data_IF_593784575602
#
_entry.id   IF_593784575602
#
_cell.length_a   1.000
_cell.length_b   1.000
_cell.length_c   1.000
_cell.angle_alpha   90.00
_cell.angle_beta   90.00
_cell.angle_gamma   90.00
#
_symmetry.space_group_name_H-M   'P 1'
#
loop_
_entity.id
_entity.type
_entity.pdbx_description
1 polymer ?
#
# COMPACT_ATOMS: atom_id res chain seq x y z
N UNK A 1 -18.97 -21.72 5.90
CA UNK A 1 -19.52 -20.82 6.31
C UNK A 1 -18.93 -19.43 5.56
N UNK A 2 -19.34 -19.19 4.31
CA UNK A 2 -19.45 -18.25 3.17
C UNK A 2 -18.96 -16.77 3.52
N UNK A 3 -18.30 -16.27 2.81
CA UNK A 3 -17.63 -14.94 2.95
C UNK A 3 -19.05 -13.75 2.20
N UNK A 4 -20.07 -13.95 3.05
CA UNK A 4 -21.04 -13.15 2.44
C UNK A 4 -20.96 -11.34 2.82
N UNK A 5 -19.77 -11.51 3.12
CA UNK A 5 -19.38 -9.94 4.49
C UNK A 5 -17.83 -9.48 3.64
N UNK A 6 -17.45 -10.16 2.66
CA UNK A 6 -16.15 -9.49 1.92
C UNK A 6 -14.83 -9.84 2.92
N UNK A 7 -14.79 -10.61 4.11
CA UNK A 7 -13.86 -10.47 4.65
C UNK A 7 -14.31 -9.86 6.62
N UNK A 8 -15.51 -9.14 6.33
CA UNK A 8 -15.93 -8.73 7.80
C UNK A 8 -16.47 -9.63 8.44
N UNK A 9 -16.45 -9.36 9.83
CA UNK A 9 -16.92 -10.30 11.06
C UNK A 9 -18.42 -10.21 11.21
N UNK A 10 -19.07 -9.18 10.54
CA UNK A 10 -20.76 -9.26 10.36
C UNK A 10 -20.59 -8.09 9.86
N UNK A 11 -22.38 -7.57 9.43
CA UNK A 11 -22.63 -6.49 8.43
C UNK A 11 -22.55 -5.26 9.71
N UNK A 12 -22.82 -5.47 10.65
CA UNK A 12 -22.69 -4.57 11.96
C UNK A 12 -21.14 -3.76 12.09
N UNK A 13 -20.10 -4.72 11.95
CA UNK A 13 -18.58 -4.46 12.13
C UNK A 13 -18.73 -3.60 10.52
N UNK A 14 -18.95 -4.08 9.31
CA UNK A 14 -18.58 -3.61 8.43
C UNK A 14 -19.41 -2.40 8.31
N UNK A 15 -20.39 -2.10 8.45
CA UNK A 15 -21.13 -0.75 8.72
C UNK A 15 -20.69 0.61 9.72
N UNK A 16 -19.66 -0.15 10.87
CA UNK A 16 -19.23 1.16 11.98
C UNK A 16 -17.49 1.09 10.77
N UNK A 17 -17.21 -0.06 10.45
CA UNK A 17 -15.91 0.36 9.47
C UNK A 17 -15.48 1.60 8.31
N UNK A 18 -17.25 1.01 7.85
CA UNK A 18 -17.33 1.97 6.29
C UNK A 18 -17.98 3.20 6.79
N UNK A 19 -18.32 4.13 7.95
CA UNK A 19 -18.31 5.25 8.33
C UNK A 19 -17.27 5.70 8.46
N UNK A 20 -15.90 5.16 9.28
CA UNK A 20 -14.61 5.44 9.54
C UNK A 20 -13.87 5.90 7.93
N UNK A 21 -14.05 4.75 7.12
CA UNK A 21 -13.78 4.97 6.17
C UNK A 21 -13.93 6.23 5.36
N UNK A 22 -15.30 6.61 5.52
CA UNK A 22 -15.96 7.24 4.41
C UNK A 22 -15.41 8.81 4.71
N UNK A 23 -15.18 8.71 6.28
CA UNK A 23 -14.39 9.98 7.03
C UNK A 23 -12.93 10.47 6.83
N UNK A 24 -12.57 8.88 6.51
CA UNK A 24 -10.84 9.81 5.74
C UNK A 24 -10.87 9.36 4.25
N UNK A 25 -11.58 9.27 3.35
CA UNK A 25 -11.92 9.65 2.14
C UNK A 25 -12.88 10.93 1.89
N UNK A 26 -13.41 11.32 2.73
CA UNK A 26 -13.84 12.92 2.82
C UNK A 26 -12.25 13.83 2.91
N UNK A 27 -11.00 13.12 3.19
CA UNK A 27 -9.94 14.33 3.04
C UNK A 27 -9.69 14.22 1.63
N UNK A 28 -9.67 13.48 0.56
CA UNK A 28 -9.59 13.46 -0.90
C UNK A 28 -10.67 13.91 -1.74
N UNK A 29 -10.23 14.66 -2.67
CA UNK A 29 -11.35 15.36 -3.56
C UNK A 29 -11.98 14.15 -4.33
N UNK A 30 -13.68 13.67 -4.63
CA UNK A 30 -14.32 13.43 -5.45
C UNK A 30 -13.54 12.55 -6.45
N UNK A 31 -13.29 11.46 -6.56
CA UNK A 31 -12.73 10.38 -7.75
C UNK A 31 -13.26 10.90 -9.22
N UNK A 32 -12.82 10.92 -10.02
CA UNK A 32 -13.04 11.40 -11.45
C UNK A 32 -14.33 10.09 -12.12
N UNK A 33 -13.91 8.76 -11.73
CA UNK A 33 -14.46 7.34 -11.73
C UNK A 33 -13.86 6.33 -10.84
N UNK A 34 -15.08 6.08 -10.78
CA UNK A 34 -14.67 4.82 -9.69
C UNK A 34 -15.18 3.53 -10.59
N UNK A 35 -14.28 2.16 -10.46
CA UNK A 35 -14.68 1.19 -11.15
C UNK A 35 -14.41 -0.09 -9.95
N UNK A 36 -15.04 -0.84 -10.46
CA UNK A 36 -15.38 -2.38 -10.15
C UNK A 36 -14.98 -3.02 -10.84
N UNK A 37 -13.78 -3.78 -10.70
CA UNK A 37 -13.18 -4.14 -11.67
C UNK A 37 -12.96 -6.31 -11.61
N UNK A 38 -14.00 -6.93 -12.32
CA UNK A 38 -13.69 -8.51 -11.87
C UNK A 38 -12.40 -8.82 -11.90
N UNK A 39 -11.77 -10.08 -11.00
CA UNK A 39 -10.47 -10.91 -11.69
C UNK A 39 -10.92 -11.98 -10.90
N UNK A 40 -9.95 -12.50 -11.11
CA UNK A 40 -9.76 -14.41 -10.65
C UNK A 40 -10.07 -14.22 -9.31
N UNK A 41 -9.73 -13.12 -8.69
CA UNK A 41 -9.97 -13.42 -6.74
C UNK A 41 -11.35 -12.74 -6.49
N UNK A 42 -11.57 -12.08 -7.19
CA UNK A 42 -12.73 -11.09 -6.54
C UNK A 42 -12.96 -9.82 -7.27
N UNK A 43 -13.65 -9.05 -6.74
CA UNK A 43 -14.10 -7.50 -7.56
C UNK A 43 -13.03 -6.50 -6.57
N UNK A 44 -12.28 -5.69 -7.30
CA UNK A 44 -11.30 -5.14 -6.93
C UNK A 44 -12.06 -3.44 -7.25
N UNK A 45 -12.25 -2.85 -6.29
CA UNK A 45 -12.69 -1.12 -5.96
C UNK A 45 -11.16 -0.30 -6.97
N UNK A 46 -11.30 0.94 -7.80
CA UNK A 46 -10.64 1.40 -7.97
C UNK A 46 -11.03 2.79 -8.34
N UNK A 47 -10.35 3.80 -7.66
CA UNK A 47 -10.75 4.71 -7.81
C UNK A 47 -9.19 5.89 -8.75
N UNK A 48 -9.89 6.77 -9.58
CA UNK A 48 -9.30 6.82 -10.26
C UNK A 48 -9.37 8.64 -10.38
N UNK A 49 -8.26 9.56 -10.42
CA UNK A 49 -8.44 11.23 -10.26
C UNK A 49 -7.29 11.47 -11.25
N UNK A 50 -7.91 12.88 -11.40
CA UNK A 50 -7.14 13.22 -12.19
C UNK A 50 -6.99 13.74 -13.83
N UNK A 51 -6.40 14.05 -14.52
CA UNK A 51 -6.99 13.92 -16.33
C UNK A 51 -6.56 12.58 -16.71
N UNK A 52 -7.79 12.63 -17.60
CA UNK A 52 -8.04 11.16 -18.33
C UNK A 52 -6.57 11.32 -20.08
N UNK A 53 -5.97 10.14 -19.62
CA UNK A 53 -5.24 9.98 -20.96
C UNK A 53 -3.79 10.50 -19.85
N UNK A 54 -3.11 10.93 -18.84
CA UNK A 54 -2.51 11.43 -18.24
C UNK A 54 -1.10 9.86 -17.78
N UNK A 55 -0.09 9.78 -17.68
CA UNK A 55 0.88 9.06 -17.44
C UNK A 55 0.42 8.57 -16.34
N UNK A 56 0.20 6.93 -16.13
CA UNK A 56 -0.80 6.23 -15.15
C UNK A 56 0.28 6.04 -13.55
N UNK A 57 -0.48 6.34 -12.73
CA UNK A 57 0.34 6.37 -11.19
C UNK A 57 -0.38 5.42 -10.45
N UNK A 58 -0.30 4.28 -10.45
CA UNK A 58 -0.92 3.28 -9.22
C UNK A 58 -0.75 3.20 -8.09
N UNK A 59 -1.27 3.36 -7.17
CA UNK A 59 -1.32 3.74 -5.81
C UNK A 59 -1.73 2.30 -5.12
N UNK A 60 -0.42 1.38 -4.11
CA UNK A 60 -0.96 0.32 -3.60
C UNK A 60 -0.91 0.53 -1.89
N UNK A 61 -1.40 0.61 -1.07
CA UNK A 61 -1.66 0.77 0.31
C UNK A 61 -1.57 -0.05 1.23
N UNK A 62 -0.90 0.47 2.35
CA UNK A 62 -0.42 -0.53 3.49
C UNK A 62 -1.50 -1.93 3.95
N UNK A 63 -0.90 -2.71 4.88
CA UNK A 63 -1.69 -3.44 5.63
C UNK A 63 -2.44 -3.07 6.31
N UNK A 64 -3.87 -3.75 5.92
CA UNK A 64 -5.45 -3.34 6.85
C UNK A 64 -5.34 -1.99 6.83
N UNK A 65 -5.20 -0.68 5.81
CA UNK A 65 -4.96 0.46 5.02
C UNK A 65 -5.97 0.56 4.01
N UNK A 66 -6.46 1.11 3.24
CA UNK A 66 -7.27 1.10 2.13
C UNK A 66 -6.40 2.38 0.94
N UNK A 67 -7.44 2.59 -0.10
CA UNK A 67 -7.17 3.83 -0.55
C UNK A 67 -7.62 4.97 -0.35
N UNK A 68 -8.12 5.06 0.66
CA UNK A 68 -7.89 6.30 1.67
C UNK A 68 -6.95 6.95 2.03
N UNK A 69 -6.05 6.06 2.04
CA UNK A 69 -4.65 6.68 2.93
C UNK A 69 -3.43 7.49 1.67
N UNK A 70 -4.54 7.86 0.44
CA UNK A 70 -3.61 8.33 -0.59
C UNK A 70 -4.35 9.79 -0.56
N UNK A 71 -4.15 10.95 0.14
CA UNK A 71 -5.32 11.83 -0.18
C UNK A 71 -3.87 12.80 -0.46
N UNK A 72 -2.83 12.83 0.19
CA UNK A 72 -1.71 13.88 -0.23
C UNK A 72 -0.56 13.26 -1.58
N UNK A 73 -1.37 12.33 -1.98
CA UNK A 73 -0.99 11.74 -2.67
C UNK A 73 -1.08 12.21 -3.97
N UNK A 74 -2.89 11.75 -4.18
CA UNK A 74 -4.04 12.32 -5.24
C UNK A 74 -3.31 13.85 -5.09
N UNK A 75 -3.87 14.33 -4.26
CA UNK A 75 -3.59 16.16 -3.97
C UNK A 75 -2.23 16.29 -4.99
N UNK A 76 -1.00 15.51 -4.38
CA UNK A 76 0.57 16.29 -5.12
C UNK A 76 0.88 15.77 -6.48
N UNK A 77 -0.22 14.57 -7.28
CA UNK A 77 0.45 14.10 -8.41
C UNK A 77 -0.59 14.30 -9.60
N UNK A 78 -1.77 14.68 -9.70
CA UNK A 78 -3.17 14.74 -10.32
C UNK A 78 -2.79 16.52 -11.01
N UNK A 79 -2.03 16.77 -10.62
CA UNK A 79 -1.61 17.71 -11.66
C UNK A 79 -0.55 18.00 -12.87
N UNK A 80 -0.36 16.14 -12.67
CA UNK A 80 0.32 15.73 -14.41
C UNK A 80 0.68 14.66 -14.23
N UNK A 81 -0.71 13.36 -13.72
CA UNK A 81 -0.73 11.72 -13.40
C UNK A 81 -2.39 11.72 -13.52
N UNK A 82 -2.66 10.82 -14.42
CA UNK A 82 -4.15 10.20 -14.14
C UNK A 82 -3.37 8.96 -12.85
N UNK A 83 -3.95 9.43 -11.69
CA UNK A 83 -4.15 8.38 -10.28
C UNK A 83 -4.81 7.90 -10.21
N UNK A 84 -4.54 6.13 -10.04
CA UNK A 84 -5.54 4.86 -9.66
C UNK A 84 -5.19 4.53 -8.29
N UNK A 85 -6.16 4.85 -7.19
CA UNK A 85 -6.07 3.90 -6.20
C UNK A 85 -6.53 3.07 -5.78
N UNK A 86 -5.95 1.96 -5.27
CA UNK A 86 -6.95 0.35 -5.37
C UNK A 86 -7.15 -0.06 -3.90
N UNK A 87 -8.36 -0.57 -3.43
CA UNK A 87 -8.54 -1.13 -1.96
C UNK A 87 -8.10 -2.53 -2.47
N UNK A 88 -7.26 -3.57 -1.91
CA UNK A 88 -6.56 -4.30 -2.37
C UNK A 88 -7.57 -5.31 -1.62
N UNK A 89 -7.56 -6.45 -2.58
CA UNK A 89 -7.96 -8.06 -2.15
C UNK A 89 -8.02 -8.37 -1.00
N UNK A 90 -8.54 -8.90 -0.16
CA UNK A 90 -8.22 -9.77 1.40
C UNK A 90 -7.52 -8.40 2.85
N UNK A 91 -8.02 -7.23 2.12
CA UNK A 91 -7.65 -6.34 3.26
C UNK A 91 -9.62 -5.29 3.52
N UNK A 92 -9.38 -4.65 4.20
CA UNK A 92 -10.23 -3.90 4.79
C UNK A 92 -10.54 -2.47 3.26
N UNK A 93 -11.52 -2.41 3.22
CA UNK A 93 -12.06 -1.27 2.11
C UNK A 93 -13.58 -2.12 1.29
N UNK A 94 -13.69 -1.64 0.43
CA UNK A 94 -14.48 -1.99 -0.79
C UNK A 94 -14.60 -2.79 -1.61
N UNK A 95 -13.57 -3.57 -1.85
CA UNK A 95 -13.25 -4.34 -2.22
C UNK A 95 -13.64 -5.77 -1.84
N UNK A 96 -14.63 -6.66 -2.65
CA UNK A 96 -14.40 -8.01 -2.29
C UNK A 96 -14.09 -9.27 -3.01
N UNK A 97 -13.39 -9.70 -1.73
CA UNK A 97 -12.48 -10.85 -2.64
C UNK A 97 -13.51 -12.57 -2.28
N UNK A 98 -13.79 -13.15 -3.12
CA UNK A 98 -14.25 -14.35 -3.21
C UNK A 98 -13.45 -15.73 -3.36
N UNK A 99 -12.38 -15.65 -3.90
CA UNK A 99 -11.53 -16.48 -3.72
C UNK A 99 -9.63 -16.45 -3.09
N UNK A 100 -9.07 -17.83 -2.11
CA UNK A 100 -8.14 -17.27 -1.70
C UNK A 100 -6.64 -17.29 -2.57
N UNK A 101 -5.90 -15.98 -2.16
CA UNK A 101 -4.85 -15.86 -2.79
C UNK A 101 -3.21 -16.45 -1.53
N UNK A 102 -3.17 -17.95 -2.10
CA UNK A 102 -1.92 -18.42 -0.89
C UNK A 102 -0.68 -18.21 -1.38
N UNK A 103 -0.32 -17.55 -2.46
CA UNK A 103 0.94 -17.02 -2.79
C UNK A 103 1.06 -15.77 -3.33
N UNK A 104 1.94 -15.07 -3.22
CA UNK A 104 2.71 -13.97 -3.39
C UNK A 104 2.01 -13.66 -5.31
N UNK A 105 2.24 -14.26 -6.30
CA UNK A 105 2.46 -14.22 -7.80
C UNK A 105 0.72 -14.30 -7.60
N UNK A 106 -0.01 -14.72 -6.97
CA UNK A 106 -1.68 -14.04 -6.72
C UNK A 106 -1.86 -13.17 -6.46
N UNK A 107 -1.62 -12.89 -5.59
CA UNK A 107 -1.76 -11.09 -6.01
C UNK A 107 -1.44 -10.12 -6.56
N UNK A 108 -0.09 -10.59 -6.77
CA UNK A 108 0.59 -9.55 -8.27
C UNK A 108 -0.54 -9.93 -9.57
N UNK A 109 -0.81 -10.87 -9.46
CA UNK A 109 -2.56 -11.33 -10.81
C UNK A 109 -3.28 -10.54 -10.48
N UNK A 110 -4.01 -10.32 -9.21
CA UNK A 110 -4.65 -9.40 -9.21
C UNK A 110 -4.72 -8.24 -9.46
N UNK A 111 -3.63 -7.46 -9.29
CA UNK A 111 -3.27 -6.04 -9.56
C UNK A 111 -3.18 -6.53 -11.02
N UNK A 112 -1.97 -7.22 -11.95
CA UNK A 112 -2.15 -7.19 -13.36
C UNK A 112 -3.45 -7.26 -13.85
N UNK A 113 -4.40 -7.87 -13.47
CA UNK A 113 -5.83 -7.93 -13.65
C UNK A 113 -6.53 -6.80 -13.94
N UNK A 114 -6.15 -5.78 -12.85
CA UNK A 114 -6.95 -4.32 -13.17
C UNK A 114 -5.88 -3.66 -13.79
N UNK A 115 -4.22 -3.81 -13.84
CA UNK A 115 -3.84 -3.22 -14.97
C UNK A 115 -4.54 -3.26 -16.63
N UNK A 116 -4.26 -5.04 -16.81
CA UNK A 116 -5.33 -5.06 -18.23
C UNK A 116 -6.37 -4.77 -17.93
N UNK A 117 -7.71 -4.71 -17.16
CA UNK A 117 -9.14 -4.19 -17.65
C UNK A 117 -8.80 -2.41 -17.52
N UNK A 118 -8.36 -2.20 -17.47
CA UNK A 118 -8.18 -0.22 -17.82
C UNK A 118 -7.13 -0.22 -18.45
N UNK A 119 -6.25 -1.56 -19.61
CA UNK A 119 -5.45 -0.99 -20.48
C UNK A 119 -4.52 0.30 -20.29
N UNK A 120 -3.99 0.11 -18.91
CA UNK A 120 -3.01 0.88 -18.54
C UNK A 120 -1.78 0.13 -18.89
N UNK A 121 -0.47 0.57 -20.10
CA UNK A 121 0.62 0.73 -19.77
C UNK A 121 1.55 1.89 -18.98
N UNK A 122 3.13 1.17 -19.24
CA UNK A 122 3.57 2.23 -19.05
C UNK A 122 3.53 2.95 -17.58
N UNK A 123 3.08 1.90 -16.41
CA UNK A 123 2.81 2.41 -14.98
C UNK A 123 3.78 2.54 -14.23
N UNK A 124 3.32 4.01 -13.75
CA UNK A 124 4.75 4.26 -12.49
C UNK A 124 3.82 3.63 -10.95
N UNK A 125 4.08 2.38 -10.68
CA UNK A 125 3.64 1.65 -9.83
C UNK A 125 3.91 2.23 -8.27
N UNK A 126 3.23 2.43 -7.61
CA UNK A 126 3.92 3.07 -6.19
C UNK A 126 3.13 2.18 -5.16
N UNK A 127 4.12 1.25 -4.18
CA UNK A 127 3.66 0.84 -2.82
C UNK A 127 4.14 1.04 -1.63
N UNK A 128 3.34 1.21 -0.61
CA UNK A 128 3.30 1.61 1.17
C UNK A 128 3.00 0.33 1.64
N UNK A 129 4.21 0.28 2.87
CA UNK A 129 4.66 -0.90 3.22
C UNK A 129 4.15 -2.42 2.73
N UNK A 130 3.22 -2.87 3.20
CA UNK A 130 2.74 -4.22 2.53
C UNK A 130 2.08 -4.17 0.99
N UNK A 131 1.65 -2.93 0.65
CA UNK A 131 1.72 -2.74 -0.67
C UNK A 131 2.56 -2.27 -1.35
N UNK A 132 3.95 -1.91 -0.59
CA UNK A 132 5.36 -2.09 -1.31
C UNK A 132 6.12 -3.50 -1.31
N UNK A 133 5.88 -4.64 -0.67
CA UNK A 133 5.85 -5.83 -0.69
C UNK A 133 4.89 -6.22 -2.23
N UNK A 134 3.86 -5.84 -2.07
CA UNK A 134 2.68 -6.20 -3.34
C UNK A 134 3.38 -5.74 -4.67
N UNK A 135 3.64 -4.82 -4.39
CA UNK A 135 4.29 -3.76 -5.77
C UNK A 135 5.86 -4.24 -6.04
N UNK A 136 6.09 -5.16 -5.15
CA UNK A 136 7.53 -5.66 -5.58
C UNK A 136 7.24 -6.94 -6.39
N UNK A 137 6.53 -8.04 -5.84
CA UNK A 137 6.11 -8.85 -6.53
C UNK A 137 5.38 -8.50 -7.51
N UNK A 138 4.58 -7.95 -8.40
CA UNK A 138 3.84 -7.21 -9.49
C UNK A 138 4.88 -7.17 -10.25
N UNK A 139 5.91 -6.03 -10.17
CA UNK A 139 7.06 -5.74 -10.73
C UNK A 139 8.18 -6.77 -11.26
N UNK A 140 8.37 -7.80 -10.48
CA UNK A 140 9.21 -9.27 -11.05
C UNK A 140 8.07 -10.02 -11.75
N UNK A 141 6.55 -9.81 -11.95
CA UNK A 141 5.72 -10.72 -12.70
C UNK A 141 5.45 -10.31 -14.09
N UNK A 142 5.17 -8.97 -14.19
CA UNK A 142 4.61 -8.17 -15.50
C UNK A 142 5.67 -6.78 -15.42
N UNK A 143 6.97 -7.11 -15.47
CA UNK A 143 7.83 -5.62 -16.18
C UNK A 143 7.12 -4.98 -17.14
N UNK A 144 6.65 -5.62 -18.66
CA UNK A 144 6.69 -4.84 -19.29
C UNK A 144 4.86 -3.83 -19.60
N UNK A 145 4.43 -3.83 -18.37
CA UNK A 145 3.60 -2.69 -18.00
C UNK A 145 4.09 -1.95 -17.27
N UNK A 146 5.05 -1.75 -16.31
CA UNK A 146 5.71 -0.91 -15.91
C UNK A 146 6.29 0.10 -16.13
N UNK A 147 6.77 1.25 -15.92
CA UNK A 147 7.76 2.25 -16.18
C UNK A 147 8.61 1.97 -15.13
N UNK A 148 8.37 2.53 -13.69
CA UNK A 148 8.81 2.66 -12.98
C UNK A 148 8.57 2.00 -11.38
N UNK A 149 9.31 1.53 -10.85
CA UNK A 149 8.51 0.98 -9.14
C UNK A 149 8.96 2.46 -8.11
N UNK A 150 8.29 2.63 -7.10
CA UNK A 150 8.28 3.12 -6.14
C UNK A 150 7.95 2.67 -4.93
N UNK A 151 8.86 2.20 -4.17
CA UNK A 151 8.61 1.64 -2.55
C UNK A 151 8.59 2.79 -1.46
N UNK A 152 7.43 3.10 -0.84
CA UNK A 152 7.60 3.58 0.05
C UNK A 152 7.51 2.95 1.88
N UNK A 153 8.38 2.49 2.15
CA UNK A 153 8.88 2.05 3.61
C UNK A 153 8.73 0.77 3.61
N UNK A 154 8.85 -0.23 2.78
CA UNK A 154 8.38 -0.97 1.95
C UNK A 154 8.45 -2.16 3.41
N UNK A 155 7.31 -2.85 4.28
CA UNK A 155 7.15 -4.02 4.74
C UNK A 155 7.76 -5.26 4.32
N UNK A 156 8.92 -5.88 5.16
CA UNK A 156 9.79 -7.43 4.84
C UNK A 156 9.68 -7.51 3.53
N UNK A 157 10.35 -6.43 2.93
CA UNK A 157 11.01 -6.21 1.25
C UNK A 157 12.54 -6.27 1.15
N UNK A 158 12.99 -5.00 1.62
CA UNK A 158 13.96 -4.74 1.85
C UNK A 158 15.15 -4.77 3.12
N UNK A 159 14.45 -4.56 4.07
CA UNK A 159 14.36 -5.68 5.62
C UNK A 159 13.28 -5.91 6.34
N UNK A 160 13.97 -7.05 7.47
CA UNK A 160 13.27 -8.22 8.10
C UNK A 160 12.24 -6.53 9.12
N UNK A 161 11.28 -7.20 9.50
CA UNK A 161 9.99 -6.59 10.45
C UNK A 161 10.60 -6.94 11.72
N UNK A 162 10.72 -5.76 12.19
CA UNK A 162 11.18 -5.85 13.75
C UNK A 162 10.50 -7.23 14.81
N UNK A 163 10.79 -7.23 15.73
CA UNK A 163 9.92 -8.27 16.88
C UNK A 163 9.12 -7.16 17.34
N UNK A 164 9.23 -6.27 17.58
CA UNK A 164 8.56 -5.26 18.78
C UNK A 164 7.27 -4.89 17.02
N UNK A 165 7.37 -5.00 15.80
CA UNK A 165 6.35 -4.72 15.06
C UNK A 165 4.74 -6.33 14.82
N UNK A 166 5.99 -7.39 15.08
CA UNK A 166 5.51 -8.63 15.20
C UNK A 166 4.17 -8.82 16.46
N UNK A 167 4.80 -8.35 17.64
CA UNK A 167 3.91 -8.47 18.71
C UNK A 167 3.02 -7.48 18.91
N UNK A 168 3.14 -6.42 18.00
CA UNK A 168 2.08 -5.03 17.65
C UNK A 168 0.92 -5.96 17.01
N UNK A 169 1.49 -6.86 16.14
CA UNK A 169 0.50 -6.93 14.90
C UNK A 169 -0.54 -7.91 15.48
N UNK A 170 0.22 -9.05 16.25
CA UNK A 170 -0.57 -10.40 17.34
C UNK A 170 -1.19 -9.43 17.96
N UNK A 171 -0.86 -8.55 19.08
CA UNK A 171 -1.90 -7.93 19.66
C UNK A 171 -3.04 -7.03 18.56
N UNK A 172 -2.89 -6.71 17.56
CA UNK A 172 -3.81 -5.79 17.00
C UNK A 172 -4.75 -7.01 16.38
N UNK A 173 -4.34 -8.04 16.16
CA UNK A 173 -5.31 -9.29 15.67
C UNK A 173 -5.89 -9.93 16.68
N UNK A 174 -5.36 -9.89 18.09
CA UNK A 174 -6.03 -10.67 19.00
C UNK A 174 -7.10 -10.25 19.74
N UNK A 175 -6.43 -8.77 20.08
CA UNK A 175 -7.36 -8.09 21.10
C UNK A 175 -7.60 -6.57 20.31
N UNK A 176 -8.40 -6.03 19.28
CA UNK A 176 -7.88 -5.08 18.49
C UNK A 176 -8.89 -3.64 19.47
N UNK A 177 -9.67 -4.28 20.28
CA UNK A 177 -10.15 -3.06 21.08
C UNK A 177 -9.52 -2.91 22.49
N UNK A 178 -8.50 -2.96 23.01
CA UNK A 178 -7.61 -2.65 23.89
C UNK A 178 -6.92 -1.59 23.57
N UNK A 179 -6.38 -0.98 24.84
CA UNK A 179 -5.72 0.09 25.34
C UNK A 179 -4.38 -0.32 24.80
N UNK A 180 -3.82 -1.47 24.59
CA UNK A 180 -2.27 -1.84 24.55
C UNK A 180 -2.70 -1.67 22.75
N UNK A 181 -4.04 -1.93 22.58
CA UNK A 181 -3.53 -2.26 20.36
C UNK A 181 -3.93 -0.89 20.14
N UNK A 182 -4.84 0.45 20.65
CA UNK A 182 -4.59 1.62 20.60
C UNK A 182 -3.08 2.28 20.67
N UNK A 183 -2.13 1.68 21.44
CA UNK A 183 -0.68 2.16 21.48
C UNK A 183 0.08 1.20 20.62
N UNK A 184 -0.23 0.20 20.62
CA UNK A 184 0.66 -0.49 19.14
C UNK A 184 0.38 -0.14 17.41
N UNK A 185 -0.96 0.63 17.39
CA UNK A 185 -1.57 1.01 16.34
C UNK A 185 -0.68 2.47 16.25
N UNK A 186 -0.62 3.26 17.06
CA UNK A 186 -0.17 4.66 17.32
C UNK A 186 1.42 4.58 17.29
N UNK A 187 2.09 3.46 17.42
CA UNK A 187 3.43 3.23 17.67
C UNK A 187 3.53 2.95 15.99
N UNK A 188 2.56 1.43 15.16
CA UNK A 188 2.91 1.55 13.78
C UNK A 188 3.03 2.86 12.66
N UNK A 189 1.91 3.65 13.10
CA UNK A 189 1.86 5.13 12.03
C UNK A 189 2.66 6.17 13.20
N UNK A 190 3.60 6.19 13.82
CA UNK A 190 4.59 7.39 14.27
C UNK A 190 3.70 8.28 15.47
N UNK A 191 3.11 7.41 16.58
CA UNK A 191 2.46 8.53 17.68
C UNK A 191 1.86 9.75 17.09
N UNK A 192 0.74 9.94 16.20
CA UNK A 192 0.42 11.16 15.42
C UNK A 192 -0.19 11.70 16.90
N UNK A 193 -0.03 13.45 17.00
CA UNK A 193 -1.07 13.88 17.49
C UNK A 193 -2.25 13.55 17.41
N UNK A 194 -3.12 13.64 18.39
CA UNK A 194 -4.34 14.09 18.35
C UNK A 194 -5.12 15.07 17.02
N UNK A 195 -6.34 14.94 16.40
CA UNK A 195 -6.89 15.27 15.63
C UNK A 195 -6.16 15.81 13.99
N UNK A 196 -4.73 15.10 14.01
CA UNK A 196 -3.89 15.27 13.08
C UNK A 196 -4.95 14.12 11.91
N UNK A 197 -4.33 14.61 10.58
CA UNK A 197 -4.79 13.33 9.80
C UNK A 197 -4.46 11.94 9.68
N UNK A 198 -2.83 11.63 10.52
CA UNK A 198 -2.54 10.66 10.43
C UNK A 198 -3.15 10.02 11.80
N UNK A 199 -3.76 10.94 12.56
CA UNK A 199 -4.79 10.20 13.45
C UNK A 199 -6.04 9.52 13.31
N UNK A 200 -6.55 10.76 12.12
CA UNK A 200 -7.62 9.67 11.81
C UNK A 200 -7.09 8.25 10.57
N UNK A 201 -6.32 8.17 9.82
CA UNK A 201 -5.80 7.14 9.71
C UNK A 201 -5.44 6.10 10.29
N UNK A 202 -4.36 6.02 11.62
CA UNK A 202 -4.98 5.52 13.08
C UNK A 202 -5.63 4.68 13.56
N UNK A 203 -7.06 5.66 13.44
CA UNK A 203 -8.40 5.23 13.81
C UNK A 203 -8.97 4.16 12.85
N UNK A 204 -8.61 4.48 11.12
CA UNK A 204 -8.91 3.71 10.25
C UNK A 204 -8.36 1.70 10.40
N UNK A 205 -7.09 2.08 10.65
CA UNK A 205 -6.03 0.66 10.68
C UNK A 205 -6.87 0.36 12.21
N UNK A 206 -7.06 0.94 12.90
CA UNK A 206 -7.26 0.18 14.11
C UNK A 206 -9.09 -0.47 13.94
N UNK A 207 -9.96 0.11 12.99
CA UNK A 207 -11.08 0.21 12.82
C UNK A 207 -11.43 -1.20 11.85
N UNK A 208 -10.20 -1.29 11.17
CA UNK A 208 -9.93 -2.45 10.20
C UNK A 208 -9.82 -4.05 10.87
N UNK A 209 -8.96 -3.28 11.78
CA UNK A 209 -8.22 -4.77 12.50
C UNK A 209 -9.91 -5.13 13.89
N UNK A 210 -10.32 -4.46 14.17
CA UNK A 210 -11.87 -4.35 14.82
C UNK A 210 -12.66 -5.66 13.96
N UNK A 211 -13.01 -4.40 12.79
CA UNK A 211 -14.08 -5.14 12.01
C UNK A 211 -14.03 -6.50 11.27
N UNK A 212 -12.46 -6.51 10.56
CA UNK A 212 -12.25 -7.32 9.18
C UNK A 212 -11.59 -8.62 10.56
N UNK A 213 -11.47 -10.06 9.96
CA UNK A 213 -11.24 -11.10 9.96
C UNK A 213 -9.88 -11.04 10.08
N UNK A 214 -8.94 -11.86 10.77
CA UNK A 214 -7.49 -12.31 10.39
C UNK A 214 -7.06 -12.69 9.00
N UNK A 215 -6.50 -12.46 8.13
CA UNK A 215 -6.01 -12.48 7.00
C UNK A 215 -5.80 -13.86 6.35
N UNK A 216 -6.64 -14.90 6.70
CA UNK A 216 -7.09 -16.46 6.01
C UNK A 216 -6.68 -16.84 4.82
N UNK A 217 -6.97 -15.39 4.15
CA UNK A 217 -7.17 -15.90 2.74
C UNK A 217 -6.01 -14.98 1.49
N UNK A 218 -5.03 -14.16 2.29
CA UNK A 218 -4.01 -14.01 1.88
C UNK A 218 -2.97 -14.49 1.77
N UNK A 219 -1.42 -14.24 0.88
CA UNK A 219 -0.47 -15.15 0.42
C UNK A 219 0.38 -14.36 1.97
N UNK A 220 1.13 -15.15 2.61
CA UNK A 220 1.94 -14.81 3.87
C UNK A 220 2.72 -14.24 3.20
N UNK A 221 2.86 -13.13 4.01
CA UNK A 221 4.67 -12.18 3.97
C UNK A 221 5.40 -12.60 3.96
N UNK A 222 6.18 -13.20 2.99
CA UNK A 222 7.75 -13.67 2.93
C UNK A 222 8.02 -12.65 2.33
N UNK A 223 9.94 -13.38 3.62
CA UNK A 223 10.90 -12.26 3.24
C UNK A 223 11.70 -12.46 2.21
N UNK A 224 11.50 -11.65 0.72
CA UNK A 224 11.83 -12.35 -0.15
C UNK A 224 13.77 -12.40 -0.70
N UNK A 225 13.82 -13.38 -1.07
CA UNK A 225 15.17 -13.94 -0.93
C UNK A 225 15.59 -12.56 -2.41
N UNK A 226 17.31 -13.12 -1.84
CA UNK A 226 18.41 -11.62 -2.56
C UNK A 226 17.54 -11.62 -4.49
N UNK A 227 17.88 -13.16 -4.65
CA UNK A 227 17.58 -13.18 -6.36
C UNK A 227 16.19 -12.75 -6.98
N UNK A 228 14.95 -12.80 -5.74
CA UNK A 228 13.61 -12.30 -5.96
C UNK A 228 13.94 -10.51 -6.15
N UNK A 229 14.59 -9.82 -5.53
CA UNK A 229 15.28 -8.33 -5.73
C UNK A 229 15.44 -8.29 -7.26
N UNK A 230 16.33 -9.06 -7.30
CA UNK A 230 17.50 -9.06 -8.68
C UNK A 230 16.36 -9.12 -9.89
N UNK A 231 15.48 -9.94 -9.46
CA UNK A 231 14.77 -10.04 -10.88
C UNK A 231 13.40 -8.94 -11.34
N UNK A 232 13.54 -7.74 -10.30
CA UNK A 232 12.74 -6.70 -10.80
C UNK A 232 13.44 -5.55 -11.74
N UNK A 233 13.46 -5.91 -13.01
CA UNK A 233 14.03 -5.33 -14.20
C UNK A 233 13.99 -3.76 -14.36
N UNK A 234 12.63 -3.03 -13.83
CA UNK A 234 12.27 -1.86 -14.26
C UNK A 234 12.96 -1.26 -13.04
N UNK A 235 13.35 0.49 -13.14
CA UNK A 235 13.72 1.37 -12.30
C UNK A 235 13.41 1.20 -11.24
N UNK A 236 14.00 0.99 -9.72
CA UNK A 236 13.31 1.39 -8.36
C UNK A 236 14.27 2.40 -8.15
N UNK A 237 13.19 3.12 -6.77
CA UNK A 237 13.19 4.10 -6.16
C UNK A 237 12.82 3.51 -4.44
N UNK A 238 13.21 3.27 -3.76
CA UNK A 238 13.05 3.23 -2.02
C UNK A 238 13.21 3.98 -1.22
N UNK A 239 12.35 4.78 -0.64
CA UNK A 239 11.77 5.82 -0.10
C UNK A 239 11.90 5.16 1.33
N UNK A 240 12.42 5.73 2.21
CA UNK A 240 12.89 5.14 3.70
C UNK A 240 12.52 5.91 4.68
N UNK A 241 11.92 5.33 6.09
CA UNK A 241 11.89 6.10 7.02
C UNK A 241 12.82 5.72 8.06
N UNK A 242 12.88 6.76 9.22
CA UNK A 242 14.15 6.12 10.17
C UNK A 242 13.08 5.45 10.82
N UNK A 243 12.68 6.26 11.70
CA UNK A 243 11.62 5.81 13.16
C UNK A 243 10.54 4.65 12.25
N UNK A 244 10.85 3.56 12.04
CA UNK A 244 10.14 2.75 11.18
C UNK A 244 9.90 1.28 11.98
N UNK A 245 9.05 0.38 11.12
CA UNK A 245 8.73 -1.22 11.87
C UNK A 245 9.92 -2.10 11.28
N UNK A 246 11.05 -1.62 10.85
CA UNK A 246 11.90 -2.41 10.45
C UNK A 246 13.31 -1.69 10.86
N UNK A 247 14.64 -2.10 10.82
CA UNK A 247 15.89 -1.56 10.86
C UNK A 247 16.19 -0.95 9.28
N UNK A 248 16.05 0.44 9.99
CA UNK A 248 16.73 1.21 8.29
C UNK A 248 18.28 1.27 7.51
N UNK A 249 19.07 1.26 8.24
CA UNK A 249 20.32 0.96 8.17
C UNK A 249 20.30 -0.41 7.58
N UNK A 250 19.75 -1.88 7.78
CA UNK A 250 19.58 -2.98 7.36
C UNK A 250 18.59 -2.83 6.28
N UNK A 251 17.88 -2.14 5.96
CA UNK A 251 17.64 -1.82 4.67
C UNK A 251 17.77 -1.15 3.40
N UNK A 252 19.14 -0.07 4.09
CA UNK A 252 19.88 0.32 3.01
C UNK A 252 21.40 -0.32 2.92
N UNK A 253 21.75 -0.86 3.34
CA UNK A 253 22.85 -1.76 3.05
C UNK A 253 22.41 -3.50 2.81
N UNK A 254 21.11 -3.59 2.59
CA UNK A 254 20.28 -5.09 1.69
C UNK A 254 20.33 -3.89 0.22
N UNK A 255 20.12 -2.68 0.31
CA UNK A 255 19.92 -2.22 -1.51
C UNK A 255 20.97 -2.04 -1.66
N UNK A 256 21.95 -2.01 -1.34
CA UNK A 256 23.29 -1.39 -1.72
C UNK A 256 24.24 -2.55 -2.47
N UNK A 257 23.69 -3.54 -1.51
CA UNK A 257 24.90 -4.99 -1.93
C UNK A 257 23.89 -5.97 -2.89
N UNK A 258 22.05 -5.85 -2.41
CA UNK A 258 22.14 -6.87 -3.54
C UNK A 258 21.68 -6.09 -5.03
N UNK A 259 21.17 -4.98 -4.43
CA UNK A 259 20.51 -4.13 -6.11
C UNK A 259 21.15 -2.91 -5.84
N UNK A 260 22.60 -2.62 -6.00
CA UNK A 260 23.11 -1.13 -5.82
C UNK A 260 22.63 -0.17 -7.43
N UNK A 261 21.70 -0.83 -7.69
CA UNK A 261 21.07 0.28 -9.21
C UNK A 261 19.42 0.72 -8.72
N UNK A 262 19.14 0.05 -7.53
CA UNK A 262 18.08 0.60 -6.98
C UNK A 262 18.25 2.78 -6.35
N UNK A 263 17.92 3.17 -6.78
CA UNK A 263 18.22 4.51 -5.67
C UNK A 263 17.27 4.21 -4.47
N UNK A 264 17.82 5.21 -3.39
CA UNK A 264 17.19 4.94 -2.06
C UNK A 264 17.35 6.63 -1.73
N UNK A 265 16.21 6.56 -0.88
CA UNK A 265 16.47 7.96 0.13
C UNK A 265 16.06 7.70 1.86
N UNK A 266 16.02 8.43 2.68
CA UNK A 266 16.04 8.00 3.97
C UNK A 266 15.75 9.41 4.62
N UNK A 267 14.56 9.42 5.36
CA UNK A 267 14.07 10.23 5.97
C UNK A 267 13.92 9.91 7.52
N UNK A 268 15.44 10.60 8.00
CA UNK A 268 15.87 9.82 9.67
C UNK A 268 15.01 10.41 10.72
N UNK A 269 14.21 11.73 10.79
CA UNK A 269 13.16 11.52 11.23
C UNK A 269 11.85 11.20 11.15
N UNK A 270 11.44 10.70 9.87
CA UNK A 270 9.78 10.51 9.64
C UNK A 270 9.71 9.03 10.32
N UNK A 271 8.19 8.83 10.51
CA UNK A 271 8.00 7.53 10.82
C UNK A 271 7.00 6.48 9.49
N UNK A 272 6.70 5.40 10.01
CA UNK A 272 6.36 4.66 8.85
C UNK A 272 4.96 5.24 8.36
N UNK A 273 4.54 6.62 8.93
CA UNK A 273 3.63 6.79 7.94
C UNK A 273 4.48 8.19 6.78
N UNK A 274 5.42 8.00 6.33
CA UNK A 274 6.12 8.35 5.45
C UNK A 274 5.26 9.41 4.45
N UNK A 275 4.38 8.59 3.46
CA UNK A 275 3.68 9.08 2.35
C UNK A 275 3.12 10.66 3.09
N UNK A 276 2.71 10.99 3.99
CA UNK A 276 1.79 11.96 4.90
C UNK A 276 2.80 12.58 5.41
N UNK A 277 3.58 12.35 6.32
CA UNK A 277 4.68 13.17 7.08
C UNK A 277 5.28 14.22 5.98
N UNK A 278 5.81 13.56 5.00
CA UNK A 278 6.53 14.23 4.41
C UNK A 278 6.31 14.37 3.12
N UNK A 279 4.90 14.69 2.72
CA UNK A 279 4.06 14.01 1.59
C UNK A 279 4.66 15.04 0.26
N UNK A 280 5.15 16.05 0.44
CA UNK A 280 5.57 17.05 -0.30
C UNK A 280 6.77 16.61 -1.12
N UNK A 281 7.64 16.35 -0.30
CA UNK A 281 8.94 15.65 -1.10
C UNK A 281 8.61 14.18 -1.04
N UNK A 282 7.57 13.25 -0.83
CA UNK A 282 7.49 11.85 -1.15
C UNK A 282 7.03 12.29 -3.09
N UNK A 283 5.90 12.87 -3.01
CA UNK A 283 5.25 13.52 -4.40
C UNK A 283 6.19 13.58 -5.20
N UNK A 284 6.99 14.83 -4.56
CA UNK A 284 7.95 15.56 -5.53
C UNK A 284 8.95 14.01 -5.88
N UNK A 285 9.65 13.20 -5.15
CA UNK A 285 10.71 11.95 -5.31
C UNK A 285 9.62 11.29 -6.56
N UNK A 286 8.57 11.29 -6.60
CA UNK A 286 8.15 10.23 -7.22
C UNK A 286 7.42 10.74 -8.77
N UNK A 287 7.27 12.18 -8.48
CA UNK A 287 7.00 13.08 -10.09
C UNK A 287 8.28 12.76 -10.72
N UNK A 288 9.49 13.40 -9.83
CA UNK A 288 10.59 13.64 -10.26
C UNK A 288 11.17 11.93 -11.40
N UNK A 289 11.29 11.30 -10.18
CA UNK A 289 11.48 9.97 -11.16
C UNK A 289 10.63 8.99 -12.20
N UNK A 290 9.60 9.44 -12.31
CA UNK A 290 8.43 9.31 -13.24
C UNK A 290 8.66 9.94 -13.94
N UNK A 291 8.99 11.06 -14.47
CA UNK A 291 9.30 12.19 -15.57
C UNK A 291 10.55 11.50 -16.14
N UNK A 292 11.94 11.72 -14.91
CA UNK A 292 12.77 10.72 -15.50
C UNK A 292 12.52 9.36 -16.07
N UNK A 293 12.08 8.43 -16.77
CA UNK A 293 11.45 7.22 -17.30
C UNK A 293 10.66 7.24 -18.03
N UNK A 294 9.94 8.17 -18.45
CA UNK A 294 8.41 8.19 -19.07
C UNK A 294 9.27 8.57 -20.97
N UNK A 295 10.11 8.33 -20.78
CA UNK A 295 10.85 8.78 -22.03
C UNK A 295 11.64 7.42 -23.07
N UNK A 296 11.63 6.00 -22.85
CA UNK A 296 12.15 5.08 -23.59
C UNK A 296 10.85 4.22 -24.20
N UNK A 297 10.29 4.81 -25.01
CA UNK A 297 9.75 4.06 -26.45
C UNK A 297 10.42 4.38 -27.58
#
# INVERSE_FOLDING_TARGET
MGLADGGFRNANERHRYLHVYDEVRALTSQPDVVHDIRTEFGEVRVYQHGPAGGPPVVLIHGFYLTSAMWWEQIRGLTSGFTVYTLDMLGQPGASTQTKAMTKPAQCARSIDAVLQHLDLRDVHLVGHSYGGWLATHTAALVPSRLSTLTLLDPAHTVARLSPQFWRSLALLLTRPHSARAEHAAAWVTGHPPPGSSIAMLTRLFLAGFAAFGPPRRTAPLLFPPDRALRSVHVPVQVLLAGNTIHDPDRAVRRIQSVVPAWHHRLWSQASHSLPIEAADEVNACIRSFAIAHSGGA
#
